data_IF_166732587591
#
_entry.id   IF_166732587591
#
_cell.length_a   1.000
_cell.length_b   1.000
_cell.length_c   1.000
_cell.angle_alpha   90.00
_cell.angle_beta   90.00
_cell.angle_gamma   90.00
#
_symmetry.space_group_name_H-M   'P 1'
#
loop_
_entity.id
_entity.type
_entity.pdbx_description
1 polymer ?
#
# COMPACT_ATOMS: atom_id res chain seq x y z
N UNK A 1 -9.85 -5.92 -29.96
CA UNK A 1 -10.54 -4.93 -29.93
C UNK A 1 -10.63 -3.97 -28.51
N UNK A 2 -11.42 -4.45 -27.60
CA UNK A 2 -11.55 -3.84 -26.17
C UNK A 2 -10.56 -4.79 -25.26
N UNK A 3 -10.18 -5.92 -25.38
CA UNK A 3 -9.12 -6.04 -24.70
C UNK A 3 -7.96 -5.54 -24.83
N UNK A 4 -7.35 -4.70 -26.10
CA UNK A 4 -5.93 -4.03 -25.89
C UNK A 4 -6.21 -2.61 -25.52
N UNK A 5 -7.63 -1.85 -25.74
CA UNK A 5 -7.83 -0.34 -24.48
C UNK A 5 -7.68 -0.66 -23.24
N UNK A 6 -7.86 -1.85 -22.43
CA UNK A 6 -7.78 -2.56 -21.35
C UNK A 6 -6.36 -2.46 -20.89
N UNK A 7 -5.29 -3.50 -21.44
CA UNK A 7 -4.25 -3.48 -21.55
C UNK A 7 -3.49 -1.77 -21.71
N UNK A 8 -3.65 -0.82 -22.52
CA UNK A 8 -3.30 0.08 -22.56
C UNK A 8 -3.57 0.90 -21.01
N UNK A 9 -4.43 0.70 -21.21
CA UNK A 9 -4.88 0.95 -19.58
C UNK A 9 -4.24 1.00 -18.21
N UNK A 10 -3.97 -0.13 -18.16
CA UNK A 10 -3.34 -0.99 -16.99
C UNK A 10 -2.22 -0.55 -17.18
N UNK A 11 -1.57 -0.66 -18.81
CA UNK A 11 0.05 -0.38 -18.73
C UNK A 11 -0.03 1.49 -18.33
N UNK A 12 -0.37 1.65 -18.51
CA UNK A 12 -0.76 3.76 -18.56
C UNK A 12 -0.54 3.87 -16.98
N UNK A 13 -1.29 3.03 -15.76
CA UNK A 13 -1.22 3.42 -14.67
C UNK A 13 -0.54 2.45 -13.93
N UNK A 14 0.51 1.25 -14.41
CA UNK A 14 0.83 0.86 -13.74
C UNK A 14 2.65 1.68 -13.89
N UNK A 15 2.70 1.84 -15.08
CA UNK A 15 4.04 2.99 -15.29
C UNK A 15 3.49 4.31 -14.87
N UNK A 16 2.49 5.06 -14.62
CA UNK A 16 2.50 6.40 -13.63
C UNK A 16 3.17 5.90 -12.17
N UNK A 17 2.39 4.81 -11.90
CA UNK A 17 3.28 4.36 -10.31
C UNK A 17 4.40 3.64 -10.11
N UNK A 18 5.31 5.12 -9.91
CA UNK A 18 6.79 4.87 -9.52
C UNK A 18 6.96 3.94 -8.56
N UNK A 19 5.59 3.72 -7.40
CA UNK A 19 6.71 2.99 -6.55
C UNK A 19 5.79 1.75 -6.73
N UNK A 20 5.22 1.38 -7.88
CA UNK A 20 5.49 -0.30 -8.28
C UNK A 20 6.63 -1.12 -8.69
N UNK A 21 7.28 -0.58 -9.18
CA UNK A 21 8.77 -0.98 -9.86
C UNK A 21 9.59 -1.35 -8.38
N UNK A 22 9.54 -0.46 -7.09
CA UNK A 22 9.73 -0.77 -6.05
C UNK A 22 9.13 -1.87 -5.62
N UNK A 23 7.95 -1.60 -5.38
CA UNK A 23 6.79 -3.13 -4.70
C UNK A 23 7.52 -4.67 -5.56
N UNK A 24 7.25 -4.03 -6.95
CA UNK A 24 7.98 -5.48 -7.46
C UNK A 24 9.86 -5.90 -6.78
N UNK A 25 10.22 -5.55 -6.78
CA UNK A 25 11.75 -5.70 -6.36
C UNK A 25 11.59 -6.31 -4.93
N UNK A 26 10.92 -5.63 -4.05
CA UNK A 26 10.61 -6.16 -3.03
C UNK A 26 10.20 -7.79 -2.60
N UNK A 27 9.23 -7.49 -3.57
CA UNK A 27 8.33 -9.11 -3.62
C UNK A 27 9.59 -10.02 -4.40
N UNK A 28 10.47 -10.08 -5.30
CA UNK A 28 11.73 -10.48 -5.60
C UNK A 28 12.37 -10.98 -4.51
N UNK A 29 12.90 -9.83 -3.73
CA UNK A 29 13.83 -9.96 -2.72
C UNK A 29 13.30 -11.01 -1.82
N UNK A 30 11.99 -10.79 -1.18
CA UNK A 30 11.09 -11.92 -0.71
C UNK A 30 10.93 -13.25 -0.70
N UNK A 31 10.85 -13.66 -2.20
CA UNK A 31 10.79 -14.54 -2.91
C UNK A 31 12.03 -15.57 -3.06
N UNK A 32 13.50 -14.29 -2.84
CA UNK A 32 14.55 -15.15 -3.09
C UNK A 32 15.57 -14.95 -4.00
N UNK A 33 14.85 -14.35 -4.70
CA UNK A 33 15.24 -14.21 -6.83
C UNK A 33 16.10 -12.87 -6.55
N UNK A 34 16.05 -12.10 -6.04
CA UNK A 34 16.72 -10.68 -5.83
C UNK A 34 17.25 -10.55 -4.53
N UNK A 35 18.61 -9.65 -4.54
CA UNK A 35 19.54 -9.32 -3.46
C UNK A 35 18.78 -7.43 -3.05
N UNK A 36 18.57 -7.12 -2.42
CA UNK A 36 19.16 -5.49 -1.53
C UNK A 36 20.12 -5.13 -2.44
N UNK A 37 19.27 -3.93 -3.05
CA UNK A 37 19.85 -3.10 -3.75
C UNK A 37 19.52 -1.32 -3.54
N UNK A 38 20.16 -0.72 -3.82
CA UNK A 38 19.78 0.65 -3.59
C UNK A 38 18.66 1.48 -4.05
N UNK A 39 17.87 0.60 -4.95
CA UNK A 39 16.53 0.88 -5.01
C UNK A 39 15.67 0.47 -3.78
N UNK A 40 15.75 -0.34 -3.11
CA UNK A 40 14.81 -0.64 -1.93
C UNK A 40 15.20 0.20 -0.78
N UNK A 41 16.55 1.26 -1.04
CA UNK A 41 16.72 2.16 0.00
C UNK A 41 15.57 2.94 0.24
N UNK A 42 15.58 3.50 1.99
CA UNK A 42 15.74 3.21 3.21
C UNK A 42 15.24 2.35 3.98
N UNK A 43 14.87 1.18 3.23
CA UNK A 43 14.02 -0.36 4.12
C UNK A 43 14.76 -0.90 4.33
N UNK A 44 14.96 -1.33 5.74
CA UNK A 44 15.49 -2.03 6.55
C UNK A 44 15.04 -3.55 5.84
N UNK A 45 15.93 -5.21 6.54
CA UNK A 45 15.48 -6.16 6.50
C UNK A 45 14.12 -6.67 6.95
N UNK A 46 14.00 -6.06 8.31
CA UNK A 46 12.28 -5.62 8.67
C UNK A 46 11.75 -5.09 8.64
N UNK A 47 11.64 -3.79 7.73
CA UNK A 47 10.50 -3.15 6.90
C UNK A 47 10.04 -4.10 5.90
N UNK A 48 11.13 -5.11 5.14
CA UNK A 48 11.03 -5.56 3.89
C UNK A 48 9.67 -6.96 4.54
N UNK A 49 10.18 -7.54 5.45
CA UNK A 49 9.93 -8.64 6.37
C UNK A 49 8.27 -8.60 6.75
N UNK A 50 7.64 -7.12 7.15
CA UNK A 50 6.77 -6.58 7.66
C UNK A 50 6.15 -6.35 5.78
N UNK A 51 6.37 -6.25 5.03
CA UNK A 51 5.88 -5.98 3.46
C UNK A 51 4.98 -7.15 2.95
N UNK A 52 5.32 -8.65 3.76
CA UNK A 52 4.82 -9.98 3.56
C UNK A 52 2.91 -10.06 3.68
N UNK A 53 2.53 -8.89 4.90
CA UNK A 53 0.98 -8.50 4.80
C UNK A 53 0.59 -7.40 4.28
N UNK A 54 1.63 -6.85 3.23
CA UNK A 54 1.10 -5.56 2.88
C UNK A 54 0.50 -6.01 1.69
N UNK A 55 -1.25 -5.36 1.36
CA UNK A 55 -2.06 -5.61 0.27
C UNK A 55 -1.37 -5.32 -0.95
N UNK A 56 -1.13 -6.38 -2.13
CA UNK A 56 -0.55 -5.97 -3.37
C UNK A 56 -1.19 -4.99 -4.26
N UNK A 57 -2.60 -5.07 -3.91
CA UNK A 57 -3.89 -4.56 -4.46
C UNK A 57 -4.42 -3.20 -4.07
N UNK A 58 -3.82 -2.47 -5.12
CA UNK A 58 -4.06 -0.83 -4.04
C UNK A 58 -6.34 -0.77 -3.80
N UNK A 59 -6.81 -2.00 -4.50
CA UNK A 59 -8.46 -1.70 -4.22
C UNK A 59 -8.40 -1.91 -2.80
N UNK A 60 -8.13 -2.82 -1.95
CA UNK A 60 -8.02 -2.79 -0.85
C UNK A 60 -8.08 -1.73 0.08
N UNK A 61 -6.69 -1.14 -0.20
CA UNK A 61 -6.04 0.18 0.17
C UNK A 61 -6.79 1.16 0.06
N UNK A 62 -7.87 1.49 -1.14
CA UNK A 62 -8.36 2.53 -1.71
C UNK A 62 -9.55 2.31 -0.59
N UNK A 63 -10.71 0.88 -0.94
CA UNK A 63 -11.38 0.64 0.37
C UNK A 63 -11.31 0.84 1.74
N UNK A 64 -10.04 0.56 2.07
CA UNK A 64 -10.16 0.76 4.42
C UNK A 64 -9.90 2.55 3.94
N UNK A 65 -9.26 3.02 2.74
CA UNK A 65 -8.83 4.76 2.87
C UNK A 65 -10.36 5.13 2.80
N UNK A 66 -11.01 4.76 2.05
CA UNK A 66 -12.40 5.55 2.13
C UNK A 66 -12.94 5.31 2.89
N UNK A 67 -13.06 4.16 3.70
CA UNK A 67 -13.99 3.70 4.79
C UNK A 67 -13.14 4.95 6.36
N UNK A 68 -11.69 5.03 6.16
CA UNK A 68 -11.17 5.57 7.04
C UNK A 68 -11.56 7.31 6.45
N UNK A 69 -12.32 7.68 5.15
CA UNK A 69 -12.05 9.09 4.84
C UNK A 69 -13.15 9.91 5.57
N UNK A 70 -14.22 9.45 6.37
CA UNK A 70 -14.66 10.13 7.35
C UNK A 70 -14.19 10.48 8.67
N UNK A 71 -13.07 10.02 8.51
CA UNK A 71 -12.37 10.07 10.30
C UNK A 71 -10.67 10.97 10.14
N UNK A 72 -10.43 10.79 8.42
CA UNK A 72 -9.52 11.37 8.36
C UNK A 72 -9.63 12.73 7.52
N UNK A 73 -11.26 13.18 7.40
CA UNK A 73 -10.90 14.47 6.45
C UNK A 73 -11.29 15.24 8.29
N UNK A 74 -10.80 16.64 7.65
CA UNK A 74 -11.01 17.18 8.69
C UNK A 74 -12.35 18.07 9.36
N UNK A 75 -13.64 16.73 9.36
CA UNK A 75 -14.87 16.81 9.56
C UNK A 75 -14.95 17.55 11.38
N UNK A 76 -14.53 18.61 11.25
CA UNK A 76 -15.16 19.29 12.81
C UNK A 76 -15.26 18.47 13.90
N UNK A 77 -14.01 17.72 14.16
CA UNK A 77 -13.82 16.82 15.06
C UNK A 77 -12.57 16.33 14.93
N UNK A 78 -11.74 17.19 15.98
CA UNK A 78 -10.35 17.19 16.20
C UNK A 78 -9.89 16.04 16.82
N UNK A 79 -9.26 14.82 16.08
CA UNK A 79 -8.79 13.43 16.70
C UNK A 79 -7.25 14.42 17.19
N UNK A 80 -6.92 14.32 18.70
CA UNK A 80 -5.51 14.05 18.79
C UNK A 80 -5.01 12.97 17.93
N UNK A 81 -3.38 12.82 17.65
CA UNK A 81 -3.37 11.43 17.30
C UNK A 81 -2.84 10.40 17.90
N UNK A 82 -3.14 10.50 19.21
CA UNK A 82 -3.75 9.17 20.24
C UNK A 82 -4.80 8.49 19.83
N UNK A 83 -6.03 9.61 19.31
CA UNK A 83 -6.76 8.83 19.18
C UNK A 83 -7.18 8.38 17.84
N UNK A 84 -6.71 9.18 17.21
CA UNK A 84 -6.57 8.51 15.90
C UNK A 84 -6.24 7.19 15.56
N UNK A 85 -4.93 6.81 16.36
CA UNK A 85 -3.59 5.88 16.47
C UNK A 85 -4.62 4.70 17.30
N UNK A 86 -5.80 4.43 18.25
CA UNK A 86 -6.26 4.11 18.78
C UNK A 86 -7.59 3.62 17.68
N UNK A 87 -7.92 4.26 17.40
CA UNK A 87 -8.88 4.15 15.82
C UNK A 87 -8.86 3.60 15.22
N UNK A 88 -7.74 3.76 14.70
CA UNK A 88 -6.87 2.85 13.60
C UNK A 88 -6.60 1.21 14.03
N UNK A 89 -5.83 1.44 15.34
CA UNK A 89 -5.64 -0.17 16.15
C UNK A 89 -6.81 -0.87 15.95
N UNK A 90 -7.94 0.08 16.42
CA UNK A 90 -9.38 -0.99 16.74
C UNK A 90 -9.94 -1.18 15.54
N UNK A 91 -9.71 -0.88 14.77
CA UNK A 91 -10.55 -0.89 12.81
C UNK A 91 -9.82 -1.74 12.49
N UNK A 92 -8.48 -1.79 12.50
CA UNK A 92 -7.49 -2.68 11.77
C UNK A 92 -7.40 -4.29 11.97
N UNK A 93 -7.51 -4.32 13.43
CA UNK A 93 -8.15 -5.64 14.13
C UNK A 93 -9.43 -6.21 14.43
N UNK A 94 -10.64 -5.61 13.79
CA UNK A 94 -12.06 -5.80 13.89
C UNK A 94 -12.29 -6.57 12.68
N UNK A 95 -11.66 -6.17 11.65
CA UNK A 95 -11.64 -6.60 10.38
C UNK A 95 -10.52 -7.80 9.93
N UNK A 96 -10.19 -8.46 10.85
CA UNK A 96 -9.41 -9.83 10.76
C UNK A 96 -10.88 -10.90 11.38
#
# INVERSE_FOLDING_TARGET
MESDAYYGKLSNVLYKNKGFEKLKKVSQIMSGDAIIDETVQPLTMSDLLCMKHAPIVSCDVERVFSEYKAMLTDNRRGFNFENLRHHVIIKCNHNL
#
